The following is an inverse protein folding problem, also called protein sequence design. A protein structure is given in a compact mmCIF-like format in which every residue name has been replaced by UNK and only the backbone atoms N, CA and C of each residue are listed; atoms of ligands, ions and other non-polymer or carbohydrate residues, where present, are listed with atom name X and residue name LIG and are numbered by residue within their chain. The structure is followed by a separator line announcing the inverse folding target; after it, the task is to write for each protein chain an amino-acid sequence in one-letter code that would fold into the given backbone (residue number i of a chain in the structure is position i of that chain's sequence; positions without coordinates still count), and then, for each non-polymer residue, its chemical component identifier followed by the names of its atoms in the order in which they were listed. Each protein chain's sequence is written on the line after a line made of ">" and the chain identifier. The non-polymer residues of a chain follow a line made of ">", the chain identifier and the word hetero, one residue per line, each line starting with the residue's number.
data_IF_253848479293
#
_entry.id   IF_253848479293
#
_cell.length_a   1.000
_cell.length_b   1.000
_cell.length_c   1.000
_cell.angle_alpha   90.00
_cell.angle_beta   90.00
_cell.angle_gamma   90.00
#
_symmetry.space_group_name_H-M   'P 1'
#
loop_
_entity.id
_entity.type
_entity.pdbx_description
1 polymer ?
#
# COMPACT_ATOMS: atom_id res chain seq x y z
N UNK A 1 -15.39 0.72 -15.31
CA UNK A 1 -15.70 0.18 -13.95
C UNK A 1 -17.04 1.06 -13.38
N UNK A 2 -17.85 0.36 -12.19
CA UNK A 2 -19.38 0.63 -11.91
C UNK A 2 -19.19 1.41 -10.52
N UNK A 3 -19.93 2.53 -10.37
CA UNK A 3 -20.23 3.24 -9.20
C UNK A 3 -20.53 2.45 -8.25
N UNK A 4 -21.10 0.79 -8.01
CA UNK A 4 -20.64 -0.14 -7.19
C UNK A 4 -19.31 -0.75 -7.27
N UNK A 5 -18.37 -0.88 -7.86
CA UNK A 5 -17.11 -1.10 -7.88
C UNK A 5 -16.60 -0.24 -7.36
N UNK A 6 -16.57 1.00 -7.47
CA UNK A 6 -15.78 2.32 -6.58
C UNK A 6 -16.03 2.17 -5.16
N UNK A 7 -17.31 2.46 -4.83
CA UNK A 7 -17.66 2.92 -3.32
C UNK A 7 -16.94 1.19 -2.31
N UNK A 8 -17.08 0.50 -3.05
CA UNK A 8 -15.94 -1.23 -2.38
C UNK A 8 -14.55 -0.89 -2.74
N UNK A 9 -14.12 0.37 -3.47
CA UNK A 9 -12.25 0.70 -3.74
C UNK A 9 -12.05 -0.70 -3.97
N UNK A 10 -12.77 -1.64 -5.08
CA UNK A 10 -12.08 -3.00 -5.07
C UNK A 10 -10.18 -2.59 -5.91
N UNK A 11 -10.64 -1.93 -7.07
CA UNK A 11 -9.72 -1.94 -8.11
C UNK A 11 -8.75 -0.33 -8.19
N UNK A 12 -8.06 -0.09 -7.72
CA UNK A 12 -7.37 1.50 -7.30
C UNK A 12 -6.67 1.85 -8.77
N UNK A 13 -6.28 0.79 -9.11
CA UNK A 13 -5.82 1.17 -10.80
C UNK A 13 -6.79 1.48 -11.55
N UNK A 14 -8.08 0.69 -11.48
CA UNK A 14 -8.91 1.29 -12.49
C UNK A 14 -9.73 2.50 -12.26
N UNK A 15 -10.19 2.69 -10.44
CA UNK A 15 -10.60 4.24 -9.87
C UNK A 15 -9.11 5.34 -10.73
N UNK A 16 -7.92 5.02 -10.40
CA UNK A 16 -7.39 6.46 -10.72
C UNK A 16 -7.00 6.65 -12.05
N UNK A 17 -7.33 4.96 -13.04
CA UNK A 17 -7.74 5.32 -14.65
C UNK A 17 -8.97 6.02 -15.15
N UNK A 18 -9.96 6.00 -14.33
CA UNK A 18 -11.18 6.75 -14.58
C UNK A 18 -10.85 8.35 -14.62
N UNK A 19 -10.10 9.01 -13.43
CA UNK A 19 -10.44 9.80 -13.02
C UNK A 19 -9.02 10.82 -13.55
N UNK A 20 -8.17 10.01 -14.44
CA UNK A 20 -6.54 10.90 -15.26
C UNK A 20 -6.71 11.56 -15.34
N UNK A 21 -7.32 12.12 -16.67
CA UNK A 21 -7.71 13.64 -16.99
C UNK A 21 -8.43 14.59 -16.16
N UNK A 22 -9.03 14.31 -15.07
CA UNK A 22 -9.75 15.00 -14.34
C UNK A 22 -8.84 15.47 -12.89
N UNK A 23 -7.82 14.75 -12.53
CA UNK A 23 -6.89 15.18 -11.34
C UNK A 23 -6.11 15.99 -11.48
N UNK A 24 -6.21 17.21 -10.93
CA UNK A 24 -5.43 18.23 -10.68
C UNK A 24 -3.78 17.56 -9.93
N UNK A 25 -2.75 18.71 -10.24
CA UNK A 25 -1.32 18.38 -9.86
C UNK A 25 -1.44 18.57 -7.94
N UNK A 26 -2.36 19.04 -7.41
CA UNK A 26 -2.70 19.19 -5.86
C UNK A 26 -3.37 18.00 -5.48
N UNK A 27 -4.25 16.96 -6.57
CA UNK A 27 -4.86 15.86 -5.87
C UNK A 27 -4.08 15.04 -6.25
N UNK A 28 -3.10 15.13 -7.73
CA UNK A 28 -2.26 13.88 -7.40
C UNK A 28 -1.26 13.80 -6.33
N UNK A 29 -0.78 15.14 -5.78
CA UNK A 29 0.35 15.15 -4.78
C UNK A 29 -0.14 14.55 -3.57
N UNK A 30 -1.59 15.09 -3.50
CA UNK A 30 -1.96 14.68 -1.81
C UNK A 30 -2.34 12.69 -2.07
N UNK A 31 -2.81 12.77 -3.27
CA UNK A 31 -2.84 10.87 -3.04
C UNK A 31 -1.04 10.60 -2.59
N UNK A 32 -0.35 10.74 -3.33
CA UNK A 32 1.36 10.46 -3.00
C UNK A 32 1.71 10.59 -2.02
N UNK A 33 1.32 11.70 -0.95
CA UNK A 33 1.47 12.10 -0.10
C UNK A 33 0.89 10.78 1.00
N UNK A 34 -0.35 10.65 0.77
CA UNK A 34 -1.30 9.78 1.90
C UNK A 34 -0.30 8.33 1.47
N UNK A 35 -0.01 8.10 0.34
CA UNK A 35 1.17 7.03 0.34
C UNK A 35 2.03 6.88 0.84
N UNK A 36 3.10 7.55 0.64
CA UNK A 36 4.07 8.33 1.34
C UNK A 36 3.89 7.83 2.91
N UNK A 37 3.12 8.75 3.21
CA UNK A 37 2.82 8.66 4.75
C UNK A 37 2.83 7.18 5.38
N UNK A 38 2.45 6.25 4.55
CA UNK A 38 2.02 4.56 4.90
C UNK A 38 3.96 4.10 5.23
N UNK A 39 5.03 4.96 4.61
CA UNK A 39 6.35 4.58 5.74
C UNK A 39 6.47 5.02 6.99
N UNK A 40 5.88 6.17 7.35
CA UNK A 40 5.71 6.54 8.52
C UNK A 40 7.22 5.94 9.65
N UNK A 41 6.53 4.69 9.75
CA UNK A 41 7.35 4.04 10.80
C UNK A 41 8.92 3.52 10.60
N UNK A 42 8.76 3.49 9.39
CA UNK A 42 10.33 3.27 8.35
C UNK A 42 10.91 4.22 8.30
N UNK A 43 10.30 5.55 7.90
CA UNK A 43 11.34 6.75 8.30
C UNK A 43 11.57 7.18 9.53
N UNK A 44 12.45 7.60 10.00
CA UNK A 44 13.25 7.89 11.44
C UNK A 44 12.57 9.85 11.05
N UNK A 45 12.90 10.11 12.22
CA UNK A 45 13.12 11.59 12.85
C UNK A 45 13.69 12.36 11.45
N UNK A 46 13.52 13.74 11.82
CA UNK A 46 14.15 14.72 11.28
C UNK A 46 13.84 15.41 9.50
N UNK A 47 14.78 15.15 8.53
CA UNK A 47 14.30 15.91 7.24
C UNK A 47 13.64 15.31 6.19
N UNK A 48 13.65 13.76 6.77
CA UNK A 48 13.41 12.32 5.33
C UNK A 48 11.56 13.28 6.09
N UNK A 49 11.23 13.28 7.28
CA UNK A 49 9.61 13.61 8.03
C UNK A 49 9.03 15.02 7.53
N UNK A 50 10.06 16.07 7.64
CA UNK A 50 9.97 17.17 7.31
C UNK A 50 9.69 17.51 5.72
N UNK A 51 10.33 16.58 5.09
CA UNK A 51 10.07 16.94 3.51
C UNK A 51 8.56 16.31 2.80
N UNK A 52 8.30 14.78 3.95
CA UNK A 52 6.82 14.78 3.92
C UNK A 52 5.56 16.00 4.13
N UNK A 53 5.99 16.12 5.22
CA UNK A 53 5.36 17.36 5.72
C UNK A 53 5.10 18.54 5.40
N UNK A 54 6.38 19.00 5.20
CA UNK A 54 6.30 20.18 3.88
C UNK A 54 5.10 19.92 2.66
N UNK A 55 5.50 18.70 1.94
CA UNK A 55 5.03 18.25 0.66
C UNK A 55 3.75 18.48 0.93
N UNK A 56 3.14 18.17 2.23
CA UNK A 56 1.42 17.50 2.80
C UNK A 56 0.76 19.33 3.23
N UNK A 57 1.95 20.27 3.12
CA UNK A 57 1.06 21.99 3.64
C UNK A 57 1.32 22.36 2.24
N UNK A 58 2.08 22.18 1.06
CA UNK A 58 2.14 22.70 -0.33
C UNK A 58 1.75 21.59 -0.90
N UNK A 59 0.33 21.60 -1.28
CA UNK A 59 0.17 20.73 -1.98
C UNK A 59 0.21 20.93 -3.64
N UNK A 60 0.92 20.32 -4.25
CA UNK A 60 1.05 20.59 -6.18
C UNK A 60 1.83 21.74 -6.05
N UNK A 61 2.63 21.82 -5.11
CA UNK A 61 4.08 22.63 -5.17
C UNK A 61 5.21 22.07 -5.79
N UNK A 62 4.93 21.83 -7.03
CA UNK A 62 6.47 21.25 -7.34
C UNK A 62 7.96 22.81 -7.36
N UNK A 63 7.52 23.47 -7.51
CA UNK A 63 8.64 24.52 -7.39
C UNK A 63 9.93 24.69 -7.06
N UNK A 64 10.66 25.96 -6.70
CA UNK A 64 12.11 25.73 -6.60
C UNK A 64 12.34 25.26 -5.18
N UNK A 65 11.41 25.87 -4.07
CA UNK A 65 11.42 24.71 -2.79
C UNK A 65 11.13 23.43 -2.45
N UNK A 66 10.28 23.09 -3.02
CA UNK A 66 10.67 21.67 -3.29
C UNK A 66 11.46 20.77 -3.83
N UNK A 67 12.04 21.33 -4.85
CA UNK A 67 13.96 21.18 -5.32
C UNK A 67 15.13 21.23 -4.19
N UNK A 68 14.70 22.55 -3.68
CA UNK A 68 15.58 22.91 -2.59
C UNK A 68 16.21 21.52 -1.40
N UNK A 69 14.68 21.05 -1.86
CA UNK A 69 14.61 19.95 -0.27
C UNK A 69 15.67 18.47 -1.26
N UNK A 70 15.48 18.19 -2.05
CA UNK A 70 15.92 17.24 -2.80
C UNK A 70 17.62 16.55 -2.72
N UNK A 71 18.45 17.80 -2.16
CA UNK A 71 19.94 17.50 -2.26
C UNK A 71 19.96 16.70 -0.83
N UNK A 72 19.24 17.14 -0.27
CA UNK A 72 19.03 16.72 1.72
C UNK A 72 18.79 15.20 1.61
N UNK A 73 18.15 14.95 1.00
CA UNK A 73 17.59 13.62 0.77
C UNK A 73 18.44 12.17 1.10
N UNK A 74 19.30 12.39 0.02
CA UNK A 74 20.05 11.35 0.11
C UNK A 74 21.45 11.02 1.47
N UNK A 75 21.21 12.49 1.62
CA UNK A 75 22.61 12.37 2.92
C UNK A 75 21.93 11.73 4.40
N UNK A 76 20.11 12.19 4.14
CA UNK A 76 19.43 12.20 5.36
C UNK A 76 19.43 10.79 5.42
N UNK A 77 19.14 10.39 4.20
CA UNK A 77 18.69 8.35 3.78
C UNK A 77 19.75 7.82 4.78
N UNK A 78 21.19 8.10 4.00
CA UNK A 78 22.58 7.34 4.61
C UNK A 78 22.39 7.13 5.90
N UNK A 79 22.46 8.68 6.20
CA UNK A 79 22.73 8.62 7.92
C UNK A 79 21.15 7.73 9.00
N UNK A 80 20.28 7.91 7.98
CA UNK A 80 19.41 7.53 8.84
C UNK A 80 19.30 5.72 8.91
N UNK A 81 19.66 5.26 7.36
CA UNK A 81 19.55 3.81 7.35
C UNK A 81 20.68 2.99 8.10
N UNK A 82 22.29 3.91 8.46
CA UNK A 82 22.89 3.48 8.95
C UNK A 82 22.64 3.60 10.92
N UNK A 83 21.49 4.12 11.35
CA UNK A 83 21.10 4.46 12.12
C UNK A 83 20.18 3.24 12.82
N UNK A 84 18.97 2.55 11.81
CA UNK A 84 18.15 1.54 11.41
C UNK A 84 19.03 0.45 11.60
N UNK A 85 20.44 0.18 10.92
CA UNK A 85 21.28 -1.00 10.80
C UNK A 85 21.79 -1.22 12.65
N UNK A 86 21.90 0.09 12.96
CA UNK A 86 22.54 -0.29 14.61
C UNK A 86 21.32 -0.39 15.53
N UNK A 87 20.50 0.23 15.24
CA UNK A 87 19.35 -0.25 16.29
C UNK A 87 18.74 -1.59 16.19
N UNK A 88 18.86 -2.25 14.63
CA UNK A 88 18.40 -3.74 14.98
C UNK A 88 20.24 -4.45 15.36
N UNK A 89 21.02 -4.20 15.12
CA UNK A 89 22.45 -4.65 15.44
C UNK A 89 22.28 -5.04 16.86
N UNK A 90 21.48 -3.75 18.08
CA UNK A 90 21.08 -3.77 19.06
C UNK A 90 20.16 -5.03 19.83
N UNK A 91 19.12 -5.36 18.86
CA UNK A 91 17.91 -6.17 18.89
C UNK A 91 18.60 -7.81 18.66
N UNK A 92 19.47 -7.57 17.52
CA UNK A 92 20.38 -9.19 17.42
C UNK A 92 21.36 -9.24 18.14
N UNK A 93 21.95 -8.44 18.71
CA UNK A 93 23.03 -8.96 19.73
C UNK A 93 22.67 -9.95 20.82
N UNK A 94 21.49 -9.76 21.26
CA UNK A 94 21.03 -10.87 21.82
C UNK A 94 20.55 -12.22 21.13
N UNK A 95 21.15 -12.76 20.12
CA UNK A 95 21.49 -13.83 19.04
C UNK A 95 22.62 -14.64 19.44
N UNK A 96 23.64 -13.91 19.56
CA UNK A 96 25.22 -14.64 20.19
C UNK A 96 26.26 -13.70 20.76
N UNK A 97 26.41 -14.22 21.93
CA UNK A 97 26.97 -13.15 23.01
C UNK A 97 28.87 -13.36 22.20
N UNK A 98 28.94 -14.37 21.54
CA UNK A 98 30.38 -14.68 20.74
C UNK A 98 30.34 -14.75 19.93
N UNK A 99 29.28 -14.06 18.84
CA UNK A 99 29.73 -13.62 17.67
C UNK A 99 30.01 -11.93 17.69
N UNK A 100 31.10 -11.61 16.69
CA UNK A 100 31.81 -10.50 15.83
C UNK A 100 30.18 -9.81 15.72
N UNK A 101 30.25 -8.65 16.58
CA UNK A 101 28.93 -7.46 15.94
C UNK A 101 28.57 -6.79 14.59
N UNK A 102 29.95 -6.56 14.09
CA UNK A 102 29.61 -6.16 12.99
C UNK A 102 30.01 -6.89 11.51
N UNK A 103 30.33 -8.02 11.65
CA UNK A 103 30.21 -8.87 10.77
C UNK A 103 29.43 -9.78 11.17
N UNK A 104 28.93 -10.19 12.25
CA UNK A 104 27.97 -11.14 12.14
C UNK A 104 28.59 -12.72 11.98
N UNK A 105 29.96 -12.56 12.64
CA UNK A 105 30.84 -14.43 11.91
C UNK A 105 30.90 -15.29 13.36
N UNK A 106 30.50 -16.10 13.34
CA UNK A 106 30.13 -17.51 14.59
C UNK A 106 32.30 -17.81 14.48
N UNK A 107 32.81 -16.91 15.33
CA UNK A 107 34.06 -17.30 15.70
C UNK A 107 34.89 -19.03 15.87
N UNK A 108 33.40 -19.96 16.69
CA UNK A 108 34.15 -20.95 16.78
C UNK A 108 34.35 -21.93 16.00
N UNK A 109 35.58 -22.25 15.27
CA UNK A 109 35.94 -23.10 13.43
C UNK A 109 36.49 -24.62 14.31
N UNK A 110 36.06 -24.72 15.81
CA UNK A 110 35.89 -26.37 16.14
C UNK A 110 35.49 -27.17 15.71
N UNK A 111 36.02 -28.16 14.10
CA UNK A 111 35.58 -29.10 13.64
C UNK A 111 34.37 -30.27 15.00
N UNK A 112 34.38 -30.37 15.85
CA UNK A 112 33.79 -30.86 17.30
C UNK A 112 32.44 -30.37 17.86
N UNK A 113 32.05 -29.20 17.68
CA UNK A 113 30.62 -28.72 17.94
C UNK A 113 29.29 -28.82 17.46
N UNK A 114 28.62 -29.82 17.82
CA UNK A 114 27.74 -30.23 17.16
C UNK A 114 26.43 -28.97 17.21
N UNK A 115 26.54 -27.86 17.72
CA UNK A 115 25.71 -26.89 17.40
C UNK A 115 25.89 -25.45 16.86
N UNK A 116 27.41 -25.84 15.96
CA UNK A 116 28.21 -24.60 15.62
C UNK A 116 26.72 -24.42 13.99
N UNK A 117 26.55 -25.18 13.65
CA UNK A 117 25.42 -24.79 12.53
C UNK A 117 24.40 -23.72 13.11
N UNK A 118 23.89 -24.28 14.43
CA UNK A 118 22.75 -23.10 14.39
C UNK A 118 23.04 -21.58 14.58
N UNK A 119 24.37 -21.87 15.20
CA UNK A 119 24.77 -20.15 15.49
C UNK A 119 25.33 -18.99 14.29
N UNK A 120 25.71 -20.68 13.35
CA UNK A 120 26.37 -19.96 11.59
C UNK A 120 25.12 -19.44 11.46
N UNK A 121 24.09 -20.44 11.34
CA UNK A 121 22.46 -19.65 10.64
C UNK A 121 21.89 -18.47 11.55
N UNK A 122 21.57 -18.76 13.09
CA UNK A 122 21.11 -17.54 13.79
C UNK A 122 22.34 -15.92 13.04
N UNK A 123 23.72 -16.35 12.96
CA UNK A 123 24.54 -14.94 12.49
C UNK A 123 24.06 -14.38 11.50
N UNK A 124 23.72 -15.32 10.12
CA UNK A 124 23.48 -15.21 8.99
C UNK A 124 21.83 -14.47 8.82
N UNK A 125 21.08 -14.77 9.76
CA UNK A 125 19.47 -14.48 9.44
C UNK A 125 19.79 -13.09 10.38
N UNK A 126 20.79 -12.66 11.60
CA UNK A 126 20.95 -11.45 12.01
C UNK A 126 21.64 -10.43 10.95
N UNK A 127 22.59 -10.98 9.90
CA UNK A 127 22.98 -10.30 9.34
C UNK A 127 21.87 -9.80 8.27
N UNK A 128 21.19 -10.74 7.97
CA UNK A 128 20.04 -10.26 6.76
C UNK A 128 18.94 -9.25 7.25
N UNK A 129 18.74 -9.36 9.04
CA UNK A 129 17.77 -8.27 9.41
C UNK A 129 18.33 -7.04 9.03
N UNK A 130 19.92 -6.95 9.90
CA UNK A 130 20.10 -5.82 9.95
C UNK A 130 20.31 -4.96 8.16
N UNK A 131 20.88 -5.78 7.88
CA UNK A 131 20.85 -5.66 6.05
C UNK A 131 19.76 -4.37 5.59
N UNK A 132 18.08 -5.41 5.63
CA UNK A 132 17.10 -5.01 5.47
C UNK A 132 16.49 -3.73 6.47
N UNK A 133 17.16 -3.90 7.48
CA UNK A 133 16.63 -2.78 8.35
C UNK A 133 17.22 -1.18 7.76
N UNK A 134 18.08 -1.30 7.16
CA UNK A 134 18.92 -0.32 6.06
C UNK A 134 18.20 0.25 4.66
N UNK A 135 18.16 -1.26 4.19
CA UNK A 135 17.25 -0.92 2.89
C UNK A 135 16.05 -0.54 2.64
N UNK A 136 15.48 -0.49 4.01
CA UNK A 136 13.98 -0.35 3.93
C UNK A 136 13.76 1.05 4.23
N UNK A 137 14.79 2.17 5.09
CA UNK A 137 14.82 3.08 4.95
C UNK A 137 15.25 4.19 3.60
N UNK A 138 16.29 3.13 3.31
CA UNK A 138 16.62 3.93 1.74
C UNK A 138 15.54 3.93 0.61
N UNK A 139 14.26 2.80 0.35
CA UNK A 139 13.43 2.79 -0.24
C UNK A 139 12.50 3.93 0.06
N UNK A 140 12.24 3.82 1.65
CA UNK A 140 11.15 5.11 2.24
C UNK A 140 11.72 6.20 1.58
N UNK A 141 12.95 6.50 1.82
CA UNK A 141 13.96 7.82 1.18
C UNK A 141 13.40 8.42 -0.22
N UNK A 142 13.66 7.27 -1.26
CA UNK A 142 13.16 7.18 -2.57
C UNK A 142 11.93 7.84 -3.00
N UNK A 143 10.55 6.67 -1.93
CA UNK A 143 9.66 7.55 -1.79
C UNK A 143 9.38 9.05 -1.98
N UNK A 144 10.14 9.60 -0.99
CA UNK A 144 10.05 10.79 -0.55
C UNK A 144 10.79 11.82 -1.74
N UNK A 145 11.72 11.34 -2.21
CA UNK A 145 12.51 12.03 -3.02
C UNK A 145 11.45 12.78 -4.10
N UNK A 146 11.15 10.93 -4.71
CA UNK A 146 10.11 10.94 -5.62
C UNK A 146 9.04 11.79 -5.79
N UNK A 147 8.27 12.46 -4.60
CA UNK A 147 7.14 13.05 -3.90
C UNK A 147 7.54 14.05 -4.17
N UNK A 148 9.08 14.82 -3.85
CA UNK A 148 9.54 16.18 -4.44
C UNK A 148 9.64 16.37 -5.55
N UNK A 149 10.19 15.45 -6.56
CA UNK A 149 10.03 15.93 -7.89
C UNK A 149 8.49 16.18 -8.80
N UNK A 150 8.97 17.10 -9.91
CA UNK A 150 8.37 17.83 -10.61
C UNK A 150 7.14 17.53 -11.51
N UNK A 151 6.80 15.81 -11.24
CA UNK A 151 6.06 15.04 -11.76
C UNK A 151 5.49 14.62 -11.60
N UNK A 152 4.38 15.64 -11.22
CA UNK A 152 3.23 14.92 -10.41
C UNK A 152 1.59 14.01 -11.59
N UNK A 153 1.52 13.19 -11.29
CA UNK A 153 1.00 12.23 -11.74
C UNK A 153 0.94 10.74 -11.91
N UNK A 154 -0.05 9.72 -12.61
CA UNK A 154 0.05 8.48 -12.24
C UNK A 154 1.03 7.41 -12.49
N UNK A 155 2.49 7.99 -13.07
CA UNK A 155 3.59 7.13 -13.23
C UNK A 155 4.48 7.64 -11.72
N UNK A 156 4.43 8.84 -11.56
CA UNK A 156 4.86 8.98 -10.09
C UNK A 156 4.26 8.15 -9.08
N UNK A 157 3.17 8.19 -8.99
CA UNK A 157 2.37 7.58 -8.09
C UNK A 157 2.99 5.87 -7.67
N UNK A 158 2.56 5.93 -9.06
CA UNK A 158 3.34 4.47 -9.78
C UNK A 158 4.35 3.63 -8.97
N UNK A 159 5.84 4.71 -9.07
CA UNK A 159 6.80 4.32 -8.30
C UNK A 159 7.21 4.97 -6.88
N UNK A 160 5.97 5.97 -6.57
CA UNK A 160 5.69 5.88 -5.01
C UNK A 160 5.39 4.81 -4.36
N UNK A 161 4.63 4.15 -4.83
CA UNK A 161 4.03 2.93 -4.62
C UNK A 161 4.67 1.61 -4.68
N UNK A 162 5.65 1.28 -5.26
CA UNK A 162 6.84 -0.01 -5.58
C UNK A 162 7.34 0.60 -4.24
N UNK A 163 8.42 1.75 -4.25
CA UNK A 163 9.16 2.08 -3.11
C UNK A 163 8.41 1.95 -1.89
N UNK A 164 7.10 2.31 -1.30
CA UNK A 164 6.69 2.15 -0.35
C UNK A 164 6.56 0.61 0.16
N UNK A 165 6.04 0.15 -0.92
CA UNK A 165 5.76 -1.42 -1.19
C UNK A 165 6.97 -2.35 -0.28
N UNK A 166 7.98 -1.91 -1.10
CA UNK A 166 9.44 -2.40 -0.96
C UNK A 166 10.05 -2.38 0.37
N UNK A 167 9.87 -0.54 0.81
CA UNK A 167 10.13 -0.65 2.19
C UNK A 167 9.55 -1.14 3.19
N UNK A 168 8.59 -1.71 3.30
CA UNK A 168 7.29 -2.00 4.49
C UNK A 168 7.39 -3.04 4.37
N UNK A 169 8.01 -3.77 3.30
CA UNK A 169 8.39 -5.63 2.90
C UNK A 169 9.51 -5.38 3.80
N UNK A 170 10.32 -5.00 3.05
CA UNK A 170 12.10 -5.40 3.89
C UNK A 170 11.98 -5.03 5.48
N UNK A 171 11.42 -4.16 6.06
CA UNK A 171 11.37 -3.61 7.50
C UNK A 171 10.39 -4.69 8.18
N UNK A 172 9.23 -5.44 7.46
CA UNK A 172 8.53 -6.31 7.71
C UNK A 172 10.02 -8.10 7.55
N UNK A 173 10.25 -8.09 6.67
CA UNK A 173 11.32 -8.77 6.70
C UNK A 173 12.58 -8.97 7.64
N UNK A 174 13.15 -7.88 8.11
CA UNK A 174 14.24 -7.48 8.86
C UNK A 174 13.65 -7.93 10.28
N UNK A 175 12.47 -7.75 10.63
CA UNK A 175 11.93 -7.99 11.70
C UNK A 175 11.76 -10.08 11.99
N UNK A 176 11.28 -10.45 10.80
CA UNK A 176 10.94 -11.67 10.69
C UNK A 176 12.64 -12.64 10.84
N UNK A 177 13.75 -11.80 9.96
CA UNK A 177 14.90 -12.40 10.22
C UNK A 177 15.69 -12.51 11.56
N UNK A 178 15.30 -11.15 12.37
CA UNK A 178 15.36 -11.31 13.71
C UNK A 178 14.58 -12.51 14.67
N UNK A 179 13.15 -12.34 14.54
CA UNK A 179 12.35 -13.77 14.97
C UNK A 179 13.28 -15.33 14.94
N UNK A 180 13.52 -15.32 13.10
CA UNK A 180 14.51 -16.22 12.78
C UNK A 180 15.98 -16.27 13.76
N UNK A 181 17.26 -15.38 13.91
CA UNK A 181 18.16 -15.69 14.63
C UNK A 181 18.39 -15.59 16.46
N UNK A 182 17.31 -15.40 16.54
CA UNK A 182 16.78 -15.39 18.35
C UNK A 182 16.21 -17.14 18.69
N UNK A 183 15.37 -17.13 17.28
CA UNK A 183 15.23 -19.30 17.49
C UNK A 183 16.31 -19.99 17.13
N UNK A 184 16.69 -19.98 16.14
CA UNK A 184 18.17 -20.68 15.61
C UNK A 184 19.11 -20.34 17.24
N UNK A 185 19.70 -19.18 17.99
CA UNK A 185 19.89 -18.91 19.03
C UNK A 185 19.40 -19.96 19.86
N UNK A 186 18.24 -20.45 20.08
CA UNK A 186 17.91 -20.97 21.26
C UNK A 186 17.25 -22.33 21.43
N UNK A 187 17.59 -22.72 20.04
CA UNK A 187 17.85 -24.16 18.99
C UNK A 187 19.80 -24.44 19.24
N UNK A 188 20.07 -23.60 19.24
CA UNK A 188 21.99 -23.66 19.29
C UNK A 188 22.43 -23.42 20.91
N UNK A 189 21.61 -22.99 21.69
CA UNK A 189 21.99 -23.33 22.84
C UNK A 189 21.68 -24.24 23.73
N UNK A 190 20.36 -24.58 23.64
CA UNK A 190 19.96 -26.08 24.03
C UNK A 190 20.69 -27.48 23.30
N UNK A 191 21.10 -27.26 22.23
CA UNK A 191 22.17 -28.14 21.72
C UNK A 191 23.44 -28.53 22.61
N UNK A 192 23.86 -27.41 22.64
CA UNK A 192 24.65 -27.42 23.47
C UNK A 192 24.88 -27.69 24.92
N UNK A 193 24.26 -27.35 25.26
CA UNK A 193 23.86 -27.89 26.68
C UNK A 193 23.45 -29.43 27.01
N UNK A 194 22.95 -29.86 25.68
CA UNK A 194 22.91 -31.47 25.82
C UNK A 194 24.13 -32.11 25.06
N UNK A 195 25.43 -31.50 25.00
CA UNK A 195 26.07 -31.97 24.44
C UNK A 195 27.30 -33.13 25.39
N UNK A 196 27.00 -34.47 25.55
CA UNK A 196 27.76 -35.31 25.73
C UNK A 196 29.30 -35.44 25.55
N UNK A 197 29.34 -34.93 24.55
CA UNK A 197 30.23 -35.52 23.65
C UNK A 197 30.57 -36.62 22.88
N UNK A 198 29.73 -37.62 22.51
CA UNK A 198 29.67 -38.75 21.82
C UNK A 198 28.83 -38.52 20.56
N UNK A 199 28.75 -39.50 19.69
CA UNK A 199 27.64 -39.56 18.64
C UNK A 199 28.12 -37.78 17.67
N UNK A 200 28.80 -36.87 17.91
CA UNK A 200 29.09 -35.69 17.41
C UNK A 200 28.90 -35.35 16.17
N UNK A 201 28.94 -36.46 15.06
CA UNK A 201 28.35 -36.33 13.54
C UNK A 201 26.83 -36.32 13.70
N UNK A 202 26.15 -37.29 14.31
CA UNK A 202 24.84 -37.71 14.15
C UNK A 202 23.81 -36.04 14.79
N UNK A 203 24.64 -35.44 15.99
CA UNK A 203 23.81 -34.11 16.24
C UNK A 203 24.39 -33.45 15.24
N UNK A 204 25.65 -33.06 14.83
CA UNK A 204 25.93 -32.14 13.79
C UNK A 204 24.79 -32.04 12.70
N UNK A 205 24.78 -33.92 12.44
CA UNK A 205 23.66 -33.77 11.25
C UNK A 205 22.17 -33.37 11.51
N UNK A 206 21.72 -33.64 12.34
CA UNK A 206 20.44 -32.99 13.15
C UNK A 206 20.67 -31.88 13.47
N UNK A 207 21.49 -30.99 13.36
CA UNK A 207 21.67 -29.36 13.74
C UNK A 207 21.45 -28.72 12.25
N UNK A 208 22.13 -29.41 11.79
CA UNK A 208 22.10 -29.22 9.82
C UNK A 208 20.66 -29.19 9.27
N UNK A 209 19.77 -30.31 9.56
CA UNK A 209 18.45 -30.58 9.02
C UNK A 209 17.55 -29.60 9.68
N UNK A 210 17.67 -29.39 11.66
CA UNK A 210 16.95 -27.97 11.88
C UNK A 210 17.57 -26.83 11.38
N UNK A 211 18.72 -26.10 10.86
CA UNK A 211 19.15 -25.29 10.00
C UNK A 211 18.31 -25.07 8.71
N UNK A 212 18.25 -26.30 8.12
CA UNK A 212 17.75 -26.39 6.86
C UNK A 212 15.95 -26.21 7.31
N UNK A 213 15.34 -26.27 7.90
CA UNK A 213 13.73 -26.66 8.14
C UNK A 213 13.76 -25.29 8.52
N UNK A 214 14.17 -24.35 9.43
CA UNK A 214 14.01 -22.90 9.71
C UNK A 214 13.97 -22.13 8.68
N UNK A 215 15.26 -21.99 8.42
CA UNK A 215 15.80 -21.02 6.83
C UNK A 215 14.27 -21.79 5.67
N UNK A 216 14.20 -22.23 5.29
CA UNK A 216 13.25 -23.08 4.71
C UNK A 216 11.77 -22.16 5.01
N UNK A 217 11.35 -22.00 6.00
CA UNK A 217 10.29 -21.82 6.62
C UNK A 217 10.41 -20.12 6.89
N UNK A 218 11.43 -19.58 7.18
CA UNK A 218 11.63 -18.49 6.69
C UNK A 218 11.95 -17.75 5.78
N UNK A 219 11.81 -18.56 4.63
CA UNK A 219 12.35 -17.89 2.96
C UNK A 219 10.92 -18.32 2.52
N UNK A 220 9.69 -18.75 2.82
CA UNK A 220 8.60 -18.89 2.79
C UNK A 220 7.73 -17.98 3.31
N UNK A 221 8.27 -17.30 4.35
CA UNK A 221 7.13 -16.50 5.02
C UNK A 221 7.74 -14.89 4.26
N UNK A 222 8.93 -14.92 3.82
CA UNK A 222 9.82 -13.51 3.50
C UNK A 222 8.87 -13.31 2.46
N UNK A 223 8.50 -14.64 1.35
CA UNK A 223 8.35 -14.69 0.24
C UNK A 223 6.47 -14.01 0.12
N UNK A 224 5.78 -14.77 0.89
CA UNK A 224 4.53 -14.18 1.25
C UNK A 224 4.10 -12.56 1.83
N UNK A 225 4.66 -12.42 2.03
CA UNK A 225 5.06 -10.72 2.36
C UNK A 225 5.08 -9.73 1.31
N UNK A 226 5.79 -10.03 -0.26
CA UNK A 226 5.39 -9.15 -1.24
C UNK A 226 3.75 -9.13 -1.52
N UNK A 227 3.38 -10.51 -1.44
CA UNK A 227 1.94 -10.63 -1.59
C UNK A 227 0.86 -9.67 -0.85
N UNK A 228 1.04 -10.07 0.63
CA UNK A 228 0.72 -9.52 1.71
C UNK A 228 0.67 -8.01 1.32
N UNK A 229 1.93 -7.15 1.08
CA UNK A 229 2.28 -5.47 0.95
C UNK A 229 1.19 -5.37 -0.44
N UNK A 230 1.47 -5.30 -1.11
CA UNK A 230 0.88 -5.35 -2.86
C UNK A 230 -0.68 -5.04 -2.32
N UNK A 231 -1.47 -6.05 -1.84
CA UNK A 231 -2.46 -6.01 -1.33
C UNK A 231 -3.03 -5.54 -0.48
N UNK A 232 -2.11 -4.66 0.55
CA UNK A 232 -2.60 -3.83 1.50
C UNK A 232 -2.38 -2.28 1.03
N UNK A 233 -1.41 -2.23 -0.10
CA UNK A 233 -0.92 -1.05 -1.02
C UNK A 233 -2.60 -0.93 -1.97
N UNK A 234 -3.37 -1.55 -2.24
CA UNK A 234 -4.45 -1.81 -3.26
C UNK A 234 -5.43 -1.24 -2.24
N UNK A 235 -5.72 -1.83 -1.23
CA UNK A 235 -6.58 -1.68 -0.42
C UNK A 235 -6.64 0.06 0.13
N UNK A 236 -5.30 0.52 0.73
CA UNK A 236 -4.98 1.65 1.30
C UNK A 236 -5.06 2.91 -0.01
N UNK A 237 -4.91 2.36 -1.12
CA UNK A 237 -4.76 3.50 -2.34
C UNK A 237 -6.25 3.64 -2.62
N UNK A 238 -6.72 2.44 -2.37
CA UNK A 238 -8.32 2.37 -3.02
C UNK A 238 -9.19 3.43 -1.72
N UNK A 239 -8.91 3.06 -0.61
CA UNK A 239 -9.29 4.14 0.62
C UNK A 239 -9.34 5.29 0.19
N UNK A 240 -8.05 5.79 -0.11
CA UNK A 240 -7.27 7.02 0.46
C UNK A 240 -8.24 7.32 -1.45
N UNK A 241 -8.10 6.63 -2.66
CA UNK A 241 -9.28 7.55 -3.48
C UNK A 241 -10.97 8.15 -3.04
N UNK A 242 -11.31 6.85 -2.24
CA UNK A 242 -12.14 7.22 -1.75
C UNK A 242 -12.42 8.46 -0.33
N UNK A 243 -11.35 8.77 -0.09
CA UNK A 243 -11.63 9.69 0.77
C UNK A 243 -11.24 11.44 -0.09
N UNK A 244 -10.57 11.19 -1.08
CA UNK A 244 -9.92 12.07 -1.89
C UNK A 244 -10.66 13.08 -2.68
N UNK A 245 -11.08 12.00 -3.47
CA UNK A 245 -11.98 12.31 -4.93
C UNK A 245 -13.57 11.89 -4.38
N UNK A 246 -14.29 11.37 -3.09
CA UNK A 246 -15.67 10.79 -2.96
C UNK A 246 -15.90 10.37 -4.04
N UNK A 247 -17.43 10.21 -4.76
CA UNK A 247 -18.42 9.82 -5.56
C UNK A 247 -18.38 10.61 -6.80
N UNK A 248 -17.53 10.13 -7.81
CA UNK A 248 -17.42 10.71 -9.41
C UNK A 248 -18.68 10.56 -9.85
N UNK A 249 -19.32 9.64 -9.49
CA UNK A 249 -20.38 8.96 -10.02
C UNK A 249 -21.84 9.72 -9.91
N UNK A 250 -21.99 10.74 -9.47
CA UNK A 250 -22.90 11.56 -8.34
C UNK A 250 -22.37 13.18 -8.41
N UNK A 251 -23.34 14.21 -8.72
CA UNK A 251 -23.32 15.56 -8.16
C UNK A 251 -22.45 15.55 -6.96
N UNK A 252 -21.60 16.78 -6.81
CA UNK A 252 -21.10 17.42 -5.17
C UNK A 252 -22.17 18.25 -4.98
N UNK A 253 -23.63 17.77 -4.26
CA UNK A 253 -24.15 18.86 -3.76
C UNK A 253 -23.40 19.52 -2.50
N UNK A 254 -23.34 20.96 -2.61
CA UNK A 254 -22.73 21.75 -1.21
C UNK A 254 -23.36 23.28 -1.71
N UNK A 255 -24.16 23.50 -0.62
CA UNK A 255 -24.87 24.40 -0.68
C UNK A 255 -23.96 25.64 0.11
N UNK A 256 -23.98 27.18 -0.62
CA UNK A 256 -22.93 28.19 0.35
C UNK A 256 -23.55 28.71 1.19
N UNK A 257 -24.48 28.08 2.09
CA UNK A 257 -25.42 28.51 3.24
C UNK A 257 -24.69 27.74 4.37
N UNK A 258 -24.39 26.44 3.95
CA UNK A 258 -23.57 25.22 4.79
C UNK A 258 -21.82 26.13 5.20
N UNK A 259 -22.02 26.57 4.41
CA UNK A 259 -20.11 27.22 4.67
C UNK A 259 -20.50 28.63 6.01
N UNK A 260 -20.59 28.40 6.45
CA UNK A 260 -20.87 28.94 8.23
C UNK A 260 -19.53 29.33 8.58
N UNK A 261 -19.45 29.92 9.61
CA UNK A 261 -17.66 31.22 9.92
C UNK A 261 -17.29 29.55 10.95
N UNK A 262 -18.40 28.81 12.03
CA UNK A 262 -18.16 27.97 12.67
C UNK A 262 -17.70 26.64 11.76
N UNK A 263 -18.55 26.01 10.68
CA UNK A 263 -18.06 25.02 9.82
C UNK A 263 -15.94 25.26 9.26
N UNK A 264 -16.45 26.42 8.33
CA UNK A 264 -15.00 26.80 8.05
C UNK A 264 -13.93 27.09 9.28
N UNK A 265 -13.75 27.56 10.06
CA UNK A 265 -13.09 27.52 11.09
C UNK A 265 -12.54 25.71 11.91
N UNK A 266 -13.43 25.34 12.09
CA UNK A 266 -13.20 23.45 12.37
C UNK A 266 -12.72 22.88 10.98
N UNK A 267 -13.22 23.07 10.17
CA UNK A 267 -12.66 22.54 8.60
C UNK A 267 -11.23 22.46 8.26
N UNK A 268 -10.64 24.05 8.62
CA UNK A 268 -9.49 25.14 8.50
C UNK A 268 -8.77 24.13 9.52
N UNK A 269 -9.08 23.90 10.86
CA UNK A 269 -8.42 23.39 11.97
C UNK A 269 -8.04 21.76 11.82
N UNK A 270 -9.54 21.41 11.42
CA UNK A 270 -8.73 19.78 11.34
C UNK A 270 -7.99 19.45 9.75
N UNK A 271 -7.95 20.44 8.82
CA UNK A 271 -7.02 20.06 7.92
C UNK A 271 -5.80 20.79 8.28
N UNK A 272 -4.94 21.84 9.33
CA UNK A 272 -4.00 22.29 9.48
C UNK A 272 -3.39 21.20 10.41
N UNK A 273 -4.48 20.79 10.95
CA UNK A 273 -3.63 20.10 12.12
C UNK A 273 -3.78 18.58 12.31
N UNK A 274 -4.17 18.23 11.15
CA UNK A 274 -4.57 16.72 11.00
C UNK A 274 -5.48 16.15 11.63
N UNK A 275 -6.36 17.04 12.45
CA UNK A 275 -7.42 16.42 13.77
C UNK A 275 -8.20 15.69 13.24
N UNK A 276 -8.27 14.62 12.20
CA UNK A 276 -9.13 14.12 11.26
C UNK A 276 -10.28 13.23 12.66
N UNK A 277 -9.87 13.03 13.98
CA UNK A 277 -10.81 12.75 15.14
C UNK A 277 -11.87 13.81 15.18
N UNK A 278 -11.75 14.93 15.43
CA UNK A 278 -12.72 15.72 15.11
C UNK A 278 -13.82 15.92 13.58
N UNK A 279 -13.83 15.27 12.78
CA UNK A 279 -14.82 14.98 11.65
C UNK A 279 -16.12 14.69 12.06
N UNK A 280 -16.20 14.07 13.23
CA UNK A 280 -17.86 13.92 13.90
C UNK A 280 -18.07 15.49 14.50
N UNK A 281 -17.38 16.07 14.63
CA UNK A 281 -17.94 17.38 15.34
C UNK A 281 -18.32 18.24 14.16
N UNK A 282 -17.17 18.09 12.54
CA UNK A 282 -17.78 19.06 11.82
C UNK A 282 -19.11 18.53 10.90
N UNK A 283 -19.44 16.94 10.99
CA UNK A 283 -20.74 16.84 10.75
C UNK A 283 -21.93 17.92 11.60
N UNK A 284 -21.74 17.88 12.98
CA UNK A 284 -22.77 18.58 13.30
C UNK A 284 -22.75 19.82 13.50
N UNK A 285 -21.88 20.71 13.30
CA UNK A 285 -21.50 21.81 12.80
C UNK A 285 -22.22 22.12 11.43
N UNK A 286 -22.13 21.03 10.79
CA UNK A 286 -22.62 20.90 8.96
C UNK A 286 -24.53 21.09 9.05
N UNK A 287 -25.05 19.83 10.23
CA UNK A 287 -26.21 19.95 10.69
C UNK A 287 -26.57 21.11 11.18
N UNK A 288 -26.09 21.87 11.97
CA UNK A 288 -26.35 22.85 12.70
C UNK A 288 -26.54 24.15 11.78
N UNK A 289 -25.70 23.95 10.43
CA UNK A 289 -25.83 25.05 9.58
C UNK A 289 -27.00 24.40 8.47
N UNK A 290 -28.10 23.86 8.49
CA UNK A 290 -29.11 23.27 7.90
C UNK A 290 -28.85 22.32 6.50
N UNK A 291 -27.15 22.22 6.64
CA UNK A 291 -26.59 20.31 5.92
C UNK A 291 -27.48 18.94 5.85
N UNK A 292 -28.16 18.75 4.63
CA UNK A 292 -29.22 17.56 4.34
C UNK A 292 -28.63 17.15 3.57
N UNK A 293 -27.20 17.03 2.87
CA UNK A 293 -26.32 15.99 2.01
C UNK A 293 -26.02 14.75 2.77
N UNK A 294 -26.93 13.70 2.76
CA UNK A 294 -26.34 12.79 3.68
C UNK A 294 -24.94 11.92 3.38
N UNK A 295 -24.34 12.69 2.07
CA UNK A 295 -23.09 12.03 1.65
C UNK A 295 -22.21 12.23 2.89
N UNK A 296 -21.81 14.04 2.11
CA UNK A 296 -21.23 14.71 3.59
C UNK A 296 -21.14 13.96 4.74
N UNK A 297 -22.22 14.17 5.35
CA UNK A 297 -22.60 13.74 6.60
C UNK A 297 -22.48 12.14 7.11
N UNK A 298 -22.76 11.44 6.34
CA UNK A 298 -21.84 9.97 6.54
C UNK A 298 -20.31 9.84 6.39
N UNK A 299 -20.02 10.76 5.61
CA UNK A 299 -18.44 10.31 5.70
C UNK A 299 -17.32 11.31 6.47
N UNK A 300 -17.67 12.64 7.41
CA UNK A 300 -17.51 12.96 8.16
C UNK A 300 -17.95 12.35 9.79
N UNK A 301 -18.98 11.20 9.76
CA UNK A 301 -19.25 10.44 11.09
C UNK A 301 -18.40 8.61 10.54
N UNK A 302 -18.11 8.94 9.46
CA UNK A 302 -17.27 6.91 9.37
C UNK A 302 -18.42 5.99 9.01
N UNK A 303 -19.70 6.86 8.65
CA UNK A 303 -21.22 5.94 8.27
C UNK A 303 -21.03 5.30 7.17
N UNK A 304 -21.10 5.60 6.42
CA UNK A 304 -20.54 4.68 4.90
C UNK A 304 -20.43 3.35 4.43
N UNK A 305 -21.46 3.28 3.50
CA UNK A 305 -21.97 1.67 3.84
C UNK A 305 -20.80 0.41 3.77
N UNK A 306 -20.12 1.21 3.10
CA UNK A 306 -18.86 -0.04 1.91
C UNK A 306 -17.54 0.65 2.62
N UNK A 307 -17.26 1.20 3.71
CA UNK A 307 -16.63 1.97 4.49
C UNK A 307 -16.50 1.41 5.96
N UNK A 308 -16.56 -0.10 6.63
CA UNK A 308 -16.34 -0.25 7.42
C UNK A 308 -15.37 0.10 8.55
N UNK A 309 -14.24 -0.07 8.69
CA UNK A 309 -13.48 0.53 9.33
C UNK A 309 -13.35 1.95 8.78
N UNK A 310 -14.37 2.77 8.95
CA UNK A 310 -14.10 4.10 8.51
C UNK A 310 -13.25 4.65 7.18
N UNK A 311 -13.71 6.15 6.97
CA UNK A 311 -12.78 7.01 5.93
C UNK A 311 -11.24 6.65 6.70
N UNK A 312 -10.30 6.82 5.09
CA UNK A 312 -9.18 7.32 5.66
C UNK A 312 -8.58 8.46 5.37
N UNK A 313 -9.22 9.93 6.38
CA UNK A 313 -9.23 10.60 6.00
C UNK A 313 -7.63 10.86 5.99
N UNK A 314 -7.43 11.83 4.89
CA UNK A 314 -6.17 12.29 4.85
C UNK A 314 -6.66 14.36 4.30
N UNK A 315 -5.13 14.51 4.44
CA UNK A 315 -5.43 16.43 3.81
C UNK A 315 -5.51 15.94 1.92
N UNK A 316 -6.55 17.15 1.83
CA UNK A 316 -7.38 16.51 0.29
C UNK A 316 -8.98 15.92 0.54
N UNK A 317 -9.10 15.54 1.84
CA UNK A 317 -10.35 14.62 2.14
C UNK A 317 -12.00 15.65 1.39
N UNK A 318 -12.63 15.17 0.32
CA UNK A 318 -13.52 15.65 -0.74
C UNK A 318 -14.39 16.45 0.39
N UNK A 319 -14.98 16.36 1.02
CA UNK A 319 -15.68 17.23 2.49
C UNK A 319 -14.82 18.63 2.68
N UNK A 320 -13.78 18.10 3.26
CA UNK A 320 -12.59 19.67 3.02
C UNK A 320 -12.60 20.30 2.64
N UNK A 321 -12.17 20.04 1.21
CA UNK A 321 -12.34 20.59 0.15
C UNK A 321 -13.36 21.36 -0.22
N UNK A 322 -14.39 20.69 -0.53
CA UNK A 322 -15.80 21.41 -0.62
C UNK A 322 -16.04 22.56 0.49
N UNK A 323 -15.51 22.10 1.39
CA UNK A 323 -15.99 23.16 2.52
C UNK A 323 -14.40 24.82 2.29
N UNK A 324 -13.45 24.30 1.82
CA UNK A 324 -12.95 25.10 1.72
C UNK A 324 -12.51 25.84 0.63
N UNK A 325 -13.22 25.22 -0.70
CA UNK A 325 -12.72 25.80 -1.96
C UNK A 325 -11.95 25.17 -2.35
N UNK A 326 -11.24 24.55 -2.19
CA UNK A 326 -9.93 23.62 -2.83
C UNK A 326 -10.81 22.59 -3.77
N UNK A 327 -9.94 22.88 -5.38
CA UNK A 327 -10.81 22.41 -6.45
C UNK A 327 -11.91 22.48 -7.09
N UNK A 328 -12.41 23.64 -7.18
CA UNK A 328 -13.80 24.18 -7.27
C UNK A 328 -14.33 23.51 -9.12
N UNK A 329 -12.97 23.42 -9.96
CA UNK A 329 -13.55 23.00 -11.53
C UNK A 329 -13.74 21.21 -11.29
N UNK A 330 -12.97 20.16 -9.88
CA UNK A 330 -12.95 19.20 -9.96
C UNK A 330 -14.22 18.65 -9.71
N UNK A 331 -15.14 19.35 -8.40
CA UNK A 331 -16.46 19.48 -7.88
C UNK A 331 -17.52 19.62 -8.69
N UNK A 332 -17.31 20.80 -9.45
CA UNK A 332 -18.29 21.41 -10.63
C UNK A 332 -18.19 20.37 -11.82
N UNK A 333 -17.48 19.39 -12.03
CA UNK A 333 -17.28 18.56 -13.11
C UNK A 333 -18.76 17.26 -13.36
N UNK A 334 -19.41 17.48 -14.66
CA UNK A 334 -20.43 16.47 -14.77
C UNK A 334 -19.98 15.02 -14.25
N UNK A 335 -20.88 14.48 -13.68
CA UNK A 335 -20.70 13.02 -13.47
C UNK A 335 -20.56 12.20 -14.06
N UNK A 336 -18.92 11.25 -13.99
CA UNK A 336 -18.91 10.13 -14.71
C UNK A 336 -20.35 8.95 -15.27
N UNK A 337 -20.20 9.18 -16.36
CA UNK A 337 -21.28 8.02 -17.02
C UNK A 337 -20.63 7.17 -17.86
N UNK A 338 -20.57 5.59 -16.99
CA UNK A 338 -20.58 4.74 -17.86
C UNK A 338 -21.14 4.03 -18.31
N UNK A 339 -20.86 3.71 -19.62
CA UNK A 339 -21.90 3.36 -20.94
C UNK A 339 -21.99 1.89 -20.22
N UNK A 340 -23.37 1.86 -20.00
CA UNK A 340 -24.08 0.63 -19.71
C UNK A 340 -23.97 -0.58 -20.85
N UNK A 341 -23.22 -1.95 -20.78
CA UNK A 341 -23.50 -2.66 -21.88
C UNK A 341 -24.94 -2.82 -22.11
N UNK A 342 -24.86 -3.06 -23.40
CA UNK A 342 -26.17 -3.09 -23.80
C UNK A 342 -26.93 -4.46 -23.88
N UNK A 343 -28.30 -4.21 -23.28
CA UNK A 343 -28.92 -5.29 -22.60
C UNK A 343 -28.71 -6.73 -23.70
N UNK A 344 -28.48 -7.49 -23.25
CA UNK A 344 -28.18 -9.16 -24.24
C UNK A 344 -29.18 -9.14 -24.81
N UNK A 345 -29.11 -9.46 -26.42
CA UNK A 345 -30.62 -9.33 -27.26
C UNK A 345 -31.12 -10.39 -26.93
N UNK A 346 -32.72 -10.38 -26.56
CA UNK A 346 -33.76 -11.40 -25.91
C UNK A 346 -32.99 -12.61 -26.83
N UNK A 347 -33.06 -13.73 -26.19
CA UNK A 347 -33.46 -15.14 -26.72
C UNK A 347 -34.52 -15.07 -27.90
N UNK A 348 -33.86 -15.45 -29.16
CA UNK A 348 -35.25 -15.38 -29.76
C UNK A 348 -36.17 -16.91 -29.22
N UNK A 349 -37.38 -16.49 -29.30
CA UNK A 349 -38.47 -17.05 -28.49
C UNK A 349 -38.60 -18.83 -29.21
N UNK A 350 -38.48 -19.47 -29.11
CA UNK A 350 -38.89 -20.90 -29.83
C UNK A 350 -39.79 -20.39 -30.90
N UNK A 351 -39.15 -21.38 -32.11
CA UNK A 351 -40.04 -20.91 -33.39
C UNK A 351 -41.44 -21.56 -33.15
N UNK A 352 -42.24 -20.73 -33.49
CA UNK A 352 -43.45 -21.24 -33.76
C UNK A 352 -43.70 -22.11 -34.83
N UNK A 353 -44.67 -23.19 -34.61
CA UNK A 353 -45.07 -24.43 -35.00
C UNK A 353 -45.62 -24.10 -36.50
N UNK A 354 -45.13 -24.25 -37.67
CA UNK A 354 -45.52 -23.80 -39.31
C UNK A 354 -44.72 -23.17 -40.00
N UNK A 355 -44.35 -24.09 -40.69
CA UNK A 355 -43.77 -23.68 -41.89
C UNK A 355 -42.69 -24.23 -42.62
N UNK A 356 -41.62 -24.89 -42.05
CA UNK A 356 -40.14 -25.13 -41.79
C UNK A 356 -40.15 -26.38 -42.85
N UNK A 357 -41.30 -27.40 -42.64
CA UNK A 357 -40.95 -29.07 -43.34
C UNK A 357 -41.22 -28.61 -44.98
N UNK A 358 -41.62 -27.98 -45.27
CA UNK A 358 -42.28 -27.84 -46.59
C UNK A 358 -40.65 -27.71 -47.46
N UNK A 359 -39.85 -26.83 -46.97
CA UNK A 359 -39.24 -26.23 -47.77
C UNK A 359 -37.60 -27.19 -47.71
N UNK A 360 -37.58 -28.49 -47.01
CA UNK A 360 -36.61 -29.11 -46.94
C UNK A 360 -36.77 -30.60 -47.58
N UNK A 361 -37.81 -30.55 -48.57
CA UNK A 361 -37.94 -31.42 -49.57
C UNK A 361 -37.81 -31.13 -51.10
N UNK A 362 -38.16 -29.93 -51.33
CA UNK A 362 -37.68 -28.96 -52.37
C UNK A 362 -36.33 -29.28 -53.02
N UNK A 363 -35.49 -29.33 -51.49
CA UNK A 363 -34.01 -29.46 -52.06
C UNK A 363 -33.38 -30.39 -52.42
N UNK A 364 -34.27 -32.16 -51.79
CA UNK A 364 -33.50 -32.96 -52.04
C UNK A 364 -34.09 -33.90 -53.44
N UNK A 365 -34.56 -32.65 -54.36
CA UNK A 365 -35.40 -33.86 -55.70
C UNK A 365 -34.15 -33.28 -57.02
N UNK A 366 -33.13 -32.57 -56.94
CA UNK A 366 -32.23 -31.96 -58.13
C UNK A 366 -31.18 -32.40 -57.62
N UNK A 367 -30.90 -33.78 -58.53
CA UNK A 367 -29.12 -34.00 -58.45
C UNK A 367 -29.45 -34.04 -59.75
N UNK A 368 -28.53 -33.42 -60.50
CA UNK A 368 -28.14 -33.89 -61.84
C UNK A 368 -26.75 -34.23 -62.11
N UNK A 369 -26.51 -35.45 -61.66
CA UNK A 369 -25.62 -36.62 -62.61
C UNK A 369 -24.78 -35.47 -63.54
N UNK A 370 -23.73 -35.14 -63.71
CA UNK A 370 -23.11 -34.78 -65.05
C UNK A 370 -21.31 -35.44 -64.60
N UNK A 371 -21.11 -36.24 -65.89
CA UNK A 371 -19.77 -36.65 -66.40
C UNK A 371 -18.58 -37.42 -66.23
N UNK A 372 -18.88 -38.30 -67.12
CA UNK A 372 -17.67 -39.08 -67.79
C UNK A 372 -16.66 -38.52 -68.15
N UNK A 373 -15.36 -39.38 -68.53
CA UNK A 373 -14.14 -38.86 -69.53
C UNK A 373 -13.06 -38.01 -68.21
#
# INVERSE_FOLDING_TARGET
>A
MTEADWLKAKNPDAMLRLLDDRLSPRQWHLLACAVVRRAWDVLPGGPLRAAVEWAEQHPGDTGPDAAALIPGIEPAARVAAEEAQDTQRQIVAAADPDADPDSFRHTDERKTNPSAPLFQAACRAAGSSVEQAGEAVTHAAEAVAALLSPAAGAGQLTHIRECVVTATRVRAGASLYAASALKLKAQGDEAADQDTKKNVRLRSAIALETVGREEEQAAYKHGDLQEQKEKADKKAVGRFALDLFGNPFKPYRFEPAWRTSTVTELARTIYADRAWDRMPILADALLDADCDEEAILRHCRGTEAHTPDGPAHGRGCWVLDLILEHEPAFFAAPPIKVEEKPPLPRRPGPPTPGGGWARLLDALQDDPDDDDE
#
